data_IF_223760693133
#
_entry.id   IF_223760693133
#
_cell.length_a   1.000
_cell.length_b   1.000
_cell.length_c   1.000
_cell.angle_alpha   90.00
_cell.angle_beta   90.00
_cell.angle_gamma   90.00
#
_symmetry.space_group_name_H-M   'P 1'
#
loop_
_entity.id
_entity.type
_entity.pdbx_description
1 polymer ?
#
# COMPACT_ATOMS: atom_id res chain seq x y z
N UNK A 1 0.93 8.08 21.62
CA UNK A 1 -0.24 8.28 20.56
C UNK A 1 -1.22 8.47 21.47
N UNK A 2 -1.99 9.94 21.73
CA UNK A 2 -3.29 10.37 22.27
C UNK A 2 -4.26 9.62 22.17
N UNK A 3 -5.18 10.21 23.23
CA UNK A 3 -6.56 8.90 22.95
C UNK A 3 -7.48 9.16 21.28
N UNK A 4 -7.08 10.90 21.56
CA UNK A 4 -7.76 11.95 20.37
C UNK A 4 -7.47 11.82 19.14
N UNK A 5 -5.86 11.27 18.91
CA UNK A 5 -5.54 10.81 17.61
C UNK A 5 -5.70 9.37 17.29
N UNK A 6 -6.03 8.86 18.25
CA UNK A 6 -6.55 7.70 17.86
C UNK A 6 -7.69 7.51 17.28
N UNK A 7 -8.76 8.09 18.20
CA UNK A 7 -10.17 8.19 17.43
C UNK A 7 -9.80 8.88 16.29
N UNK A 8 -9.34 9.64 15.76
CA UNK A 8 -9.10 10.54 14.71
C UNK A 8 -9.20 9.32 13.82
N UNK A 9 -7.28 8.93 13.89
CA UNK A 9 -6.84 7.93 12.84
C UNK A 9 -7.35 6.82 12.65
N UNK A 10 -8.80 6.20 13.65
CA UNK A 10 -9.85 5.26 13.09
C UNK A 10 -10.52 6.03 12.09
N UNK A 11 -10.96 7.16 12.77
CA UNK A 11 -12.38 8.08 11.54
C UNK A 11 -11.76 7.96 10.24
N UNK A 12 -10.52 8.41 10.15
CA UNK A 12 -9.90 8.77 9.05
C UNK A 12 -9.66 7.63 8.11
N UNK A 13 -9.26 6.37 8.50
CA UNK A 13 -8.96 5.28 7.91
C UNK A 13 -10.31 4.19 8.25
N UNK A 14 -11.26 4.99 8.28
CA UNK A 14 -12.77 4.09 8.16
C UNK A 14 -13.75 2.80 9.05
N UNK A 15 -12.39 3.36 9.94
CA UNK A 15 -12.38 1.83 11.00
C UNK A 15 -13.47 1.87 11.86
N UNK A 16 -14.01 0.65 12.64
CA UNK A 16 -15.05 1.09 13.55
C UNK A 16 -14.86 1.74 14.80
N UNK A 17 -15.12 2.80 15.25
CA UNK A 17 -15.25 3.44 16.70
C UNK A 17 -16.06 2.64 17.87
N UNK A 18 -15.52 2.01 18.89
CA UNK A 18 -16.33 2.06 19.81
C UNK A 18 -16.58 2.85 20.60
N UNK A 19 -18.24 2.68 21.35
CA UNK A 19 -18.69 4.51 22.19
C UNK A 19 -18.07 3.97 23.11
N UNK A 20 -17.25 3.21 23.71
CA UNK A 20 -16.47 3.38 24.70
C UNK A 20 -15.17 4.17 24.73
N UNK A 21 -14.34 4.39 23.39
CA UNK A 21 -13.48 4.82 23.10
C UNK A 21 -13.73 6.06 23.05
N UNK A 22 -15.16 6.38 22.59
CA UNK A 22 -15.24 7.92 22.60
C UNK A 22 -15.60 8.59 23.58
N UNK A 23 -16.07 7.96 24.10
CA UNK A 23 -16.62 8.11 26.09
C UNK A 23 -15.68 8.79 26.90
N UNK A 24 -14.78 7.65 26.69
CA UNK A 24 -13.20 7.85 27.75
C UNK A 24 -12.28 8.86 26.55
N UNK A 25 -12.52 8.76 25.76
CA UNK A 25 -11.34 10.22 24.84
C UNK A 25 -12.03 11.36 24.73
N UNK A 26 -13.76 11.67 24.87
CA UNK A 26 -13.79 12.96 24.51
C UNK A 26 -14.61 13.44 26.05
N UNK A 27 -13.34 13.54 27.45
CA UNK A 27 -13.90 13.67 28.83
C UNK A 27 -14.41 15.02 29.13
N UNK A 28 -13.27 16.18 28.15
CA UNK A 28 -13.43 17.45 28.39
C UNK A 28 -13.35 18.44 27.05
N UNK A 29 -13.15 19.45 27.18
CA UNK A 29 -13.52 20.79 25.79
C UNK A 29 -12.70 20.43 25.20
N UNK A 30 -11.22 20.13 25.98
CA UNK A 30 -10.10 20.41 25.06
C UNK A 30 -9.66 19.58 24.23
N UNK A 31 -10.34 18.08 25.09
CA UNK A 31 -10.26 16.75 23.68
C UNK A 31 -11.39 16.79 22.55
N UNK A 32 -12.51 17.44 22.80
CA UNK A 32 -13.76 17.55 21.64
C UNK A 32 -12.67 18.72 21.19
N UNK A 33 -12.27 19.60 21.16
CA UNK A 33 -11.86 20.66 20.58
C UNK A 33 -10.85 20.25 19.62
N UNK A 34 -9.89 19.68 20.19
CA UNK A 34 -9.07 18.65 19.08
C UNK A 34 -9.28 17.16 18.16
N UNK A 35 -10.48 17.13 18.60
CA UNK A 35 -11.00 16.22 17.46
C UNK A 35 -11.39 17.20 16.81
N UNK A 36 -12.45 18.43 16.69
CA UNK A 36 -13.01 18.76 15.70
C UNK A 36 -11.59 19.60 14.76
N UNK A 37 -10.62 20.22 15.29
CA UNK A 37 -9.35 20.91 14.53
C UNK A 37 -8.76 19.84 13.34
N UNK A 38 -8.46 18.72 14.42
CA UNK A 38 -7.96 17.59 13.06
C UNK A 38 -9.35 17.19 12.21
N UNK A 39 -10.46 17.12 12.52
CA UNK A 39 -11.53 16.72 11.70
C UNK A 39 -12.35 17.81 10.58
N UNK A 40 -13.01 18.39 11.35
CA UNK A 40 -13.78 19.23 10.13
C UNK A 40 -13.21 20.31 9.94
N UNK A 41 -11.94 21.28 10.64
CA UNK A 41 -11.40 21.99 10.71
C UNK A 41 -10.12 21.95 9.74
N UNK A 42 -10.10 20.81 9.30
CA UNK A 42 -8.50 20.15 9.09
C UNK A 42 -8.27 20.70 7.50
N UNK A 43 -7.77 21.60 7.13
CA UNK A 43 -7.67 21.79 5.40
C UNK A 43 -7.48 19.99 5.10
N UNK A 44 -7.12 19.38 5.19
CA UNK A 44 -6.62 18.59 4.15
C UNK A 44 -7.83 17.72 4.29
N UNK A 45 -9.07 17.23 5.14
CA UNK A 45 -10.18 16.66 5.20
C UNK A 45 -11.28 17.55 4.09
N UNK A 46 -10.81 18.64 4.05
CA UNK A 46 -11.48 19.67 3.01
C UNK A 46 -11.75 19.18 1.87
N UNK A 47 -10.26 19.04 1.38
CA UNK A 47 -10.04 18.37 -0.23
C UNK A 47 -10.43 17.07 -0.05
N UNK A 48 -9.98 16.02 0.98
CA UNK A 48 -10.40 14.33 0.91
C UNK A 48 -11.04 13.95 2.25
N UNK A 49 -12.33 14.07 1.76
CA UNK A 49 -12.97 14.38 3.43
C UNK A 49 -13.82 12.46 3.17
N UNK A 50 -14.07 12.09 4.22
CA UNK A 50 -14.35 10.55 4.48
C UNK A 50 -16.03 10.49 3.42
N UNK A 51 -16.69 9.59 3.13
CA UNK A 51 -18.05 9.89 2.18
C UNK A 51 -19.29 9.87 3.09
N UNK A 52 -20.04 11.14 2.68
CA UNK A 52 -21.05 11.98 3.74
C UNK A 52 -21.71 10.91 4.23
N UNK A 53 -22.20 9.91 4.11
CA UNK A 53 -23.15 8.52 4.81
C UNK A 53 -21.94 8.28 5.96
N UNK A 54 -20.44 7.79 5.99
CA UNK A 54 -20.16 7.38 6.76
C UNK A 54 -19.75 8.36 7.82
N UNK A 55 -19.62 9.76 7.51
CA UNK A 55 -19.57 10.95 8.19
C UNK A 55 -20.71 11.25 9.06
N UNK A 56 -21.70 10.92 8.55
CA UNK A 56 -23.07 11.30 9.26
C UNK A 56 -23.06 10.27 10.48
N UNK A 57 -22.92 9.05 9.97
CA UNK A 57 -22.69 7.57 11.01
C UNK A 57 -22.10 7.87 11.99
N UNK A 58 -20.48 8.18 11.36
CA UNK A 58 -19.53 8.90 13.04
C UNK A 58 -20.33 9.64 13.96
N UNK A 59 -20.22 11.05 12.93
CA UNK A 59 -20.87 12.15 13.92
C UNK A 59 -22.13 12.11 15.01
N UNK A 60 -22.88 10.99 13.91
CA UNK A 60 -24.41 10.69 15.30
C UNK A 60 -23.72 10.02 16.59
N UNK A 61 -22.29 9.26 16.46
CA UNK A 61 -22.29 8.54 17.66
C UNK A 61 -21.24 9.28 18.43
N UNK A 62 -20.83 10.36 17.90
CA UNK A 62 -19.88 12.13 18.72
C UNK A 62 -20.69 12.67 19.28
N UNK A 63 -21.91 12.59 19.06
CA UNK A 63 -22.47 13.81 19.48
C UNK A 63 -23.62 13.57 20.76
N UNK A 64 -23.61 12.51 21.15
CA UNK A 64 -23.93 12.55 22.07
C UNK A 64 -22.77 12.44 23.39
N UNK A 65 -21.73 13.27 23.22
CA UNK A 65 -20.74 13.86 24.32
C UNK A 65 -20.24 14.75 23.66
N UNK A 66 -20.43 15.80 23.05
CA UNK A 66 -19.91 16.56 22.15
C UNK A 66 -20.87 18.35 23.32
N UNK A 67 -20.06 18.58 23.95
CA UNK A 67 -21.24 19.98 24.47
C UNK A 67 -21.70 21.07 23.33
N UNK A 68 -22.90 22.35 24.11
CA UNK A 68 -23.98 22.55 23.25
C UNK A 68 -23.31 23.35 22.20
N UNK A 69 -22.01 23.97 22.51
CA UNK A 69 -21.43 25.21 21.79
C UNK A 69 -20.96 24.56 20.40
N UNK A 70 -20.23 23.29 20.18
CA UNK A 70 -19.74 22.60 18.94
C UNK A 70 -20.65 21.81 18.00
N UNK A 71 -22.01 21.45 18.66
CA UNK A 71 -23.14 21.43 18.02
C UNK A 71 -23.78 21.84 16.50
N UNK A 72 -23.43 23.40 16.54
CA UNK A 72 -23.26 24.01 15.81
C UNK A 72 -22.91 23.98 14.64
N UNK A 73 -21.62 23.16 14.75
CA UNK A 73 -20.57 22.99 13.18
C UNK A 73 -21.15 21.47 12.79
N UNK A 74 -21.78 20.88 13.33
CA UNK A 74 -21.99 19.42 13.07
C UNK A 74 -23.52 19.27 12.73
N UNK A 75 -24.32 20.53 12.52
CA UNK A 75 -25.62 20.18 12.25
C UNK A 75 -25.76 20.31 10.71
N UNK A 76 -24.60 21.60 9.93
CA UNK A 76 -24.55 21.22 8.43
C UNK A 76 -23.66 20.16 8.31
N UNK A 77 -23.62 19.28 8.58
CA UNK A 77 -22.63 17.83 8.42
C UNK A 77 -23.75 17.15 8.48
N UNK A 78 -24.59 17.29 9.50
CA UNK A 78 -26.09 15.94 9.71
C UNK A 78 -27.16 16.41 8.90
N UNK A 79 -27.38 17.22 8.48
CA UNK A 79 -28.42 17.82 7.25
C UNK A 79 -28.25 17.22 5.89
N UNK A 80 -27.18 16.41 5.53
CA UNK A 80 -27.36 15.87 4.34
C UNK A 80 -28.13 14.82 4.31
N UNK A 81 -29.00 14.64 3.27
CA UNK A 81 -30.02 13.87 3.07
C UNK A 81 -29.27 12.10 3.24
N UNK A 82 -29.85 11.08 4.01
CA UNK A 82 -29.32 9.90 3.78
C UNK A 82 -29.69 9.11 2.49
N UNK A 83 -28.82 8.83 1.96
CA UNK A 83 -28.67 8.31 0.42
C UNK A 83 -29.21 6.77 0.18
N UNK A 84 -29.91 6.60 -0.32
CA UNK A 84 -30.68 5.26 -1.22
C UNK A 84 -29.69 4.87 -1.78
N UNK A 85 -28.64 3.92 -2.04
CA UNK A 85 -27.98 3.19 -2.65
C UNK A 85 -26.83 2.57 -2.44
N UNK A 86 -26.23 2.02 -3.33
CA UNK A 86 -24.76 1.45 -2.99
C UNK A 86 -23.98 2.66 -2.57
N UNK A 87 -23.18 2.55 -1.47
CA UNK A 87 -22.21 3.02 -0.63
C UNK A 87 -21.31 4.13 -1.37
N UNK A 88 -21.04 5.51 -1.72
CA UNK A 88 -20.01 5.73 -2.35
C UNK A 88 -18.28 5.37 -2.24
N UNK A 89 -17.86 5.87 -3.16
CA UNK A 89 -16.36 5.65 -3.07
C UNK A 89 -15.67 6.87 -1.66
N UNK A 90 -15.37 6.56 -1.27
CA UNK A 90 -14.56 7.62 0.37
C UNK A 90 -13.23 7.45 0.36
N UNK A 91 -12.50 8.51 0.60
CA UNK A 91 -11.35 9.11 1.01
C UNK A 91 -10.73 8.38 2.54
N UNK A 92 -10.26 7.71 2.33
CA UNK A 92 -9.64 7.21 3.26
C UNK A 92 -8.13 7.71 3.52
N UNK A 93 -7.72 8.23 4.63
CA UNK A 93 -6.38 8.84 5.23
C UNK A 93 -5.89 8.23 6.37
N UNK A 94 -4.73 7.41 6.25
CA UNK A 94 -3.60 6.89 7.08
C UNK A 94 -2.61 7.67 7.35
N UNK A 95 -2.67 8.07 8.87
CA UNK A 95 -1.43 8.71 9.41
C UNK A 95 -0.44 8.27 9.99
N UNK A 96 0.57 7.94 8.31
CA UNK A 96 1.99 7.61 8.43
C UNK A 96 2.31 8.07 9.64
N UNK A 97 3.49 7.19 10.73
CA UNK A 97 4.25 7.72 11.65
C UNK A 97 5.91 7.19 11.69
N UNK A 98 6.91 7.90 11.93
CA UNK A 98 8.39 7.41 11.27
C UNK A 98 8.49 5.75 12.38
N UNK A 99 8.88 4.94 11.62
CA UNK A 99 8.63 3.76 12.26
C UNK A 99 10.29 3.79 13.13
N UNK A 100 10.23 3.49 14.18
CA UNK A 100 11.61 3.35 15.08
C UNK A 100 12.60 2.58 14.15
N UNK A 101 12.73 1.55 13.83
CA UNK A 101 13.55 1.16 12.97
C UNK A 101 13.97 1.92 11.87
N UNK A 102 13.14 2.90 11.39
CA UNK A 102 14.07 3.79 9.89
C UNK A 102 15.15 4.84 10.13
N UNK A 103 16.08 4.13 9.26
CA UNK A 103 16.88 5.14 8.56
C UNK A 103 17.00 6.49 8.41
N UNK A 104 15.81 6.87 8.18
CA UNK A 104 15.42 8.21 8.08
C UNK A 104 14.71 8.98 9.11
N UNK A 105 15.80 10.38 9.20
CA UNK A 105 16.31 11.23 10.09
C UNK A 105 14.55 11.48 10.90
N UNK A 106 14.65 12.34 11.98
CA UNK A 106 13.21 12.57 12.59
C UNK A 106 12.69 13.71 11.68
N UNK A 107 13.70 14.24 11.49
CA UNK A 107 13.57 15.72 11.02
C UNK A 107 13.67 15.99 9.67
N UNK A 108 13.76 15.12 8.62
CA UNK A 108 13.50 14.62 7.16
C UNK A 108 12.25 13.99 7.54
N UNK A 109 11.62 13.42 8.57
CA UNK A 109 10.32 13.06 8.46
C UNK A 109 9.30 13.89 8.94
N UNK A 110 9.90 15.29 9.82
CA UNK A 110 8.72 15.91 10.16
C UNK A 110 7.88 16.72 8.76
N UNK A 111 6.58 17.08 8.87
CA UNK A 111 5.96 17.91 7.71
C UNK A 111 6.47 19.21 8.21
N UNK A 112 6.11 20.26 7.52
CA UNK A 112 6.01 21.71 7.97
C UNK A 112 4.90 22.27 8.17
N UNK A 113 4.85 23.07 9.24
CA UNK A 113 3.62 23.22 10.53
C UNK A 113 2.85 24.22 9.55
N UNK A 114 1.50 24.09 9.97
CA UNK A 114 0.49 24.93 9.60
C UNK A 114 0.23 24.35 7.29
N UNK A 115 0.76 23.15 7.15
CA UNK A 115 -0.12 22.29 5.93
C UNK A 115 -1.49 21.56 6.15
N UNK A 116 -1.90 21.58 7.71
CA UNK A 116 -2.63 20.42 8.47
C UNK A 116 -3.06 20.73 9.52
N UNK A 117 -4.19 20.21 10.05
CA UNK A 117 -4.13 20.23 11.85
C UNK A 117 -3.51 18.93 12.40
N UNK A 118 -2.80 17.68 11.72
CA UNK A 118 -2.19 17.15 11.73
C UNK A 118 -0.95 17.04 12.77
N UNK A 119 -0.61 15.86 13.58
CA UNK A 119 0.77 16.19 14.01
C UNK A 119 1.69 16.28 12.89
N UNK A 120 3.00 16.73 12.98
CA UNK A 120 3.70 17.23 12.20
C UNK A 120 5.10 16.01 12.34
N UNK A 121 4.85 14.97 13.02
CA UNK A 121 5.31 13.50 12.90
C UNK A 121 4.47 12.23 12.69
N UNK A 122 3.33 12.89 11.54
CA UNK A 122 2.22 12.31 11.13
C UNK A 122 2.20 12.51 9.76
N UNK A 123 2.39 11.50 8.21
CA UNK A 123 1.93 12.23 7.28
C UNK A 123 0.36 11.58 6.48
N UNK A 124 -0.07 11.94 6.16
CA UNK A 124 -1.36 11.65 6.02
C UNK A 124 -1.57 11.05 4.62
N UNK A 125 -1.29 9.80 4.41
CA UNK A 125 -1.47 9.08 2.96
C UNK A 125 -2.63 9.10 2.56
N UNK A 126 -3.48 9.52 1.56
CA UNK A 126 -5.02 9.35 1.10
C UNK A 126 -4.97 8.35 0.05
N UNK A 127 -5.96 7.77 0.15
CA UNK A 127 -6.38 6.66 -1.08
C UNK A 127 -7.89 7.25 -1.48
N UNK A 128 -8.31 6.99 -2.40
CA UNK A 128 -10.00 7.01 -3.05
C UNK A 128 -10.20 5.56 -2.91
N UNK A 129 -11.50 4.91 -2.29
CA UNK A 129 -11.79 3.44 -2.36
C UNK A 129 -12.31 3.05 -3.00
N UNK A 130 -13.17 2.22 -3.47
CA UNK A 130 -15.12 1.66 -3.62
C UNK A 130 -15.29 1.20 -2.16
N UNK A 131 -16.32 1.08 -1.64
CA UNK A 131 -17.18 0.43 -0.53
C UNK A 131 -17.66 -0.43 -1.07
N UNK A 132 -17.65 -1.12 -2.03
CA UNK A 132 -18.16 -2.34 -2.61
C UNK A 132 -17.02 -3.62 -2.49
N UNK A 133 -17.37 -4.92 -2.67
CA UNK A 133 -16.06 -5.76 -3.47
C UNK A 133 -15.71 -5.58 -4.42
N UNK A 134 -17.25 -5.76 -4.96
CA UNK A 134 -17.12 -5.92 -6.86
C UNK A 134 -17.28 -4.13 -7.45
N UNK A 135 -17.18 -3.48 -8.29
CA UNK A 135 -17.60 -2.08 -9.10
C UNK A 135 -16.81 -2.55 -10.03
N UNK A 136 -17.48 -2.16 -10.99
CA UNK A 136 -17.04 -1.79 -12.47
C UNK A 136 -16.66 -3.25 -13.13
N UNK A 137 -16.52 -4.36 -12.42
CA UNK A 137 -16.39 -5.66 -12.97
C UNK A 137 -15.27 -6.19 -11.87
N UNK A 138 -14.63 -5.15 -11.54
CA UNK A 138 -13.33 -5.33 -11.15
C UNK A 138 -13.04 -5.31 -9.14
N UNK A 139 -12.31 -5.89 -8.86
CA UNK A 139 -12.16 -6.12 -7.48
C UNK A 139 -10.82 -5.70 -7.06
N UNK A 140 -10.36 -4.49 -7.93
CA UNK A 140 -9.33 -3.54 -7.39
C UNK A 140 -9.08 -2.45 -7.10
N UNK A 141 -10.69 -1.86 -6.92
CA UNK A 141 -10.76 -0.81 -6.72
C UNK A 141 -11.29 0.08 -5.06
N UNK A 142 -10.50 -1.37 -3.92
CA UNK A 142 -10.53 -1.03 -3.09
C UNK A 142 -8.98 -1.97 -2.40
N UNK A 143 -8.98 -1.16 -0.95
CA UNK A 143 -7.40 -2.02 -0.72
C UNK A 143 -8.13 -3.28 0.32
N UNK A 144 -7.37 -4.74 0.01
CA UNK A 144 -7.10 -5.97 0.84
C UNK A 144 -6.59 -5.88 1.93
N UNK A 145 -7.03 -7.21 2.64
CA UNK A 145 -5.66 -6.96 3.66
C UNK A 145 -5.02 -7.29 3.27
N UNK A 146 -4.23 -7.67 2.87
CA UNK A 146 -2.51 -8.43 2.71
C UNK A 146 -1.97 -7.11 2.06
N UNK A 147 -2.61 -6.38 1.25
CA UNK A 147 -1.83 -4.92 0.90
C UNK A 147 -1.93 -3.72 2.03
N UNK A 148 -2.83 -4.26 3.45
CA UNK A 148 -2.47 -3.63 4.42
C UNK A 148 -1.69 -3.91 4.91
N UNK A 149 -1.39 -5.47 5.38
CA UNK A 149 -0.10 -6.13 6.46
C UNK A 149 1.25 -5.91 5.64
N UNK A 150 1.14 -5.88 4.22
CA UNK A 150 2.37 -5.93 3.36
C UNK A 150 2.90 -4.47 3.20
N UNK A 151 2.04 -3.25 3.27
CA UNK A 151 2.25 -2.03 3.88
C UNK A 151 2.61 -1.86 5.13
N UNK A 152 2.35 -2.12 6.00
CA UNK A 152 3.01 -2.68 7.34
C UNK A 152 4.40 -2.78 7.28
N UNK A 153 4.33 -4.21 6.94
CA UNK A 153 5.77 -5.11 6.98
C UNK A 153 7.18 -4.09 6.18
N UNK A 154 6.67 -3.79 4.89
CA UNK A 154 7.51 -2.73 4.20
C UNK A 154 7.89 -1.51 5.12
N UNK A 155 7.43 -0.75 5.63
CA UNK A 155 7.93 0.03 6.69
C UNK A 155 8.51 -0.36 7.52
N UNK A 156 8.67 -1.39 7.86
CA UNK A 156 9.88 -2.24 8.66
C UNK A 156 11.56 -2.57 8.31
N UNK A 157 11.13 -3.41 6.97
CA UNK A 157 12.09 -4.05 5.69
C UNK A 157 12.40 -2.96 5.11
N UNK A 158 13.08 -1.93 5.35
CA UNK A 158 13.73 -1.07 4.80
C UNK A 158 13.61 -1.40 3.10
N UNK A 159 12.83 -1.73 2.33
CA UNK A 159 12.66 -1.72 1.05
C UNK A 159 12.85 -0.35 -0.02
N UNK A 160 12.84 0.48 1.14
CA UNK A 160 13.09 1.85 -0.19
C UNK A 160 14.37 2.23 -0.89
N UNK A 161 15.12 1.78 -0.67
CA UNK A 161 16.54 1.57 -1.62
C UNK A 161 16.33 0.89 -2.84
N UNK A 162 15.71 0.12 -2.99
CA UNK A 162 15.21 -0.96 -4.15
C UNK A 162 14.40 0.03 -5.02
N UNK A 163 14.77 -0.43 -6.80
CA UNK A 163 13.66 -0.50 -7.76
C UNK A 163 12.49 -1.38 -7.44
N UNK A 164 11.30 -1.43 -7.14
CA UNK A 164 10.47 -1.82 -6.71
C UNK A 164 9.39 -2.22 -7.82
N UNK A 165 8.74 -3.40 -8.29
CA UNK A 165 7.61 -3.46 -8.97
C UNK A 165 6.28 -3.99 -8.12
N UNK A 166 5.11 -3.48 -8.54
CA UNK A 166 4.00 -4.02 -7.52
C UNK A 166 3.25 -4.70 -8.79
N UNK A 167 2.60 -5.74 -8.73
CA UNK A 167 1.70 -6.34 -9.59
C UNK A 167 0.89 -6.48 -8.58
N UNK A 168 -0.56 -5.70 -9.49
CA UNK A 168 -1.85 -5.98 -9.01
C UNK A 168 -2.08 -5.08 -7.93
N UNK A 169 -1.42 -3.96 -8.30
CA UNK A 169 -1.06 -2.52 -7.20
C UNK A 169 -2.97 -1.80 -6.66
N UNK A 170 -4.14 -2.72 -7.24
CA UNK A 170 -5.49 -2.06 -6.92
C UNK A 170 -5.61 -0.58 -6.67
N UNK A 171 -6.12 -0.44 -5.31
CA UNK A 171 -6.31 1.24 -5.23
C UNK A 171 -5.29 1.69 -4.81
N UNK A 172 -4.11 1.28 -5.36
CA UNK A 172 -2.41 1.72 -4.93
C UNK A 172 -1.89 2.36 -3.56
N UNK A 173 -2.27 1.88 -2.49
CA UNK A 173 -2.26 2.06 -1.31
C UNK A 173 -0.92 1.62 -0.72
N UNK A 174 -0.36 0.47 -1.13
CA UNK A 174 0.95 0.30 -1.00
C UNK A 174 2.04 0.71 -2.07
N UNK A 175 1.79 0.82 -3.09
CA UNK A 175 2.64 1.30 -3.83
C UNK A 175 2.92 2.88 -3.61
N UNK A 176 1.88 3.49 -3.04
CA UNK A 176 1.90 4.83 -2.53
C UNK A 176 2.76 5.26 -0.97
N UNK A 177 2.54 3.92 0.03
CA UNK A 177 3.78 4.28 0.87
C UNK A 177 4.96 3.91 0.43
N UNK A 178 5.36 2.95 -0.63
CA UNK A 178 6.73 3.10 -1.00
C UNK A 178 6.88 4.25 -1.24
N UNK A 179 6.44 5.12 -2.75
CA UNK A 179 6.61 6.15 -3.05
C UNK A 179 7.23 7.18 -1.88
N UNK A 180 6.23 7.26 -1.13
CA UNK A 180 6.56 8.03 0.26
C UNK A 180 7.80 8.54 0.84
N UNK A 181 7.79 6.87 0.99
CA UNK A 181 9.04 6.48 2.12
C UNK A 181 10.39 6.44 1.17
N UNK A 182 10.25 5.95 -0.10
CA UNK A 182 11.67 6.45 -1.24
C UNK A 182 11.93 7.77 -1.27
N UNK A 183 10.80 8.97 -1.61
CA UNK A 183 10.93 10.23 -1.21
C UNK A 183 11.48 11.05 -0.35
N UNK A 184 11.06 10.11 0.64
CA UNK A 184 11.78 11.03 2.09
C UNK A 184 13.45 10.44 2.52
N UNK A 185 13.68 9.12 1.76
CA UNK A 185 14.82 8.59 1.69
C UNK A 185 15.90 9.15 0.81
N UNK A 186 15.47 9.63 -0.05
CA UNK A 186 16.23 10.58 -1.53
C UNK A 186 17.19 11.27 -0.75
N UNK A 187 18.70 11.52 -1.59
CA UNK A 187 19.27 12.31 -1.24
C UNK A 187 19.29 13.68 -1.51
N UNK A 188 19.45 14.70 -0.99
CA UNK A 188 19.43 16.19 -0.88
C UNK A 188 20.76 15.84 -1.84
N UNK A 189 20.03 16.00 -3.10
CA UNK A 189 20.99 16.68 -4.70
C UNK A 189 22.59 15.82 -4.55
N UNK A 190 22.26 14.81 -5.51
CA UNK A 190 23.43 14.98 -6.23
C UNK A 190 22.80 14.05 -7.29
N UNK A 191 22.49 14.98 -8.60
CA UNK A 191 21.95 14.36 -9.89
C UNK A 191 22.56 13.30 -10.88
N UNK A 192 23.61 12.48 -10.39
CA UNK A 192 24.54 12.20 -11.33
C UNK A 192 24.22 10.96 -11.55
N UNK A 193 23.54 10.10 -10.99
CA UNK A 193 23.53 8.74 -10.55
C UNK A 193 21.85 7.95 -10.83
N UNK A 194 21.78 8.37 -12.17
CA UNK A 194 20.22 8.09 -12.82
C UNK A 194 19.53 6.37 -12.85
N UNK A 195 20.73 5.67 -12.75
CA UNK A 195 20.60 4.04 -13.02
C UNK A 195 20.33 3.47 -11.34
N UNK A 196 20.78 4.19 -10.30
CA UNK A 196 20.73 3.51 -8.64
C UNK A 196 19.92 3.99 -8.27
N UNK A 197 19.44 5.04 -8.97
CA UNK A 197 18.10 5.62 -8.01
C UNK A 197 16.68 5.15 -7.63
N UNK A 198 16.51 4.97 -6.41
CA UNK A 198 15.08 3.88 -6.20
C UNK A 198 13.92 4.56 -7.07
N UNK A 199 12.83 3.11 -7.07
CA UNK A 199 12.18 3.78 -7.94
C UNK A 199 10.88 2.58 -7.41
N UNK A 200 9.55 3.15 -7.90
CA UNK A 200 8.15 2.14 -7.95
C UNK A 200 7.40 2.37 -8.85
N UNK A 201 7.39 0.89 -9.78
CA UNK A 201 6.06 0.79 -10.98
C UNK A 201 5.42 0.06 -10.42
N UNK A 202 4.20 0.90 -10.10
CA UNK A 202 2.85 0.77 -9.98
C UNK A 202 2.12 -0.03 -10.99
N UNK A 203 1.29 -1.86 -11.01
CA UNK A 203 1.01 -2.56 -12.51
C UNK A 203 -0.33 -2.85 -11.99
N UNK A 204 -1.42 -2.70 -12.97
CA UNK A 204 -2.32 -3.41 -12.63
C UNK A 204 -2.94 -3.76 -14.76
N UNK A 205 -4.01 -4.78 -14.52
CA UNK A 205 -4.88 -4.93 -15.86
C UNK A 205 -5.95 -3.63 -16.60
N UNK A 206 -6.83 -3.49 -15.55
CA UNK A 206 -7.97 -2.58 -15.27
C UNK A 206 -7.09 -1.09 -15.00
N UNK A 207 -8.06 -0.40 -16.15
CA UNK A 207 -7.55 1.37 -16.65
C UNK A 207 -8.83 2.04 -15.53
N UNK A 208 -9.27 1.82 -14.80
CA UNK A 208 -10.18 2.28 -13.75
C UNK A 208 -9.28 2.54 -12.50
N UNK A 209 -8.92 1.10 -12.47
CA UNK A 209 -7.56 0.58 -11.09
C UNK A 209 -6.58 1.51 -11.46
N UNK A 210 -6.09 1.46 -12.67
CA UNK A 210 -4.63 2.17 -12.60
C UNK A 210 -4.78 3.75 -12.78
N UNK A 211 -6.20 4.45 -12.92
CA UNK A 211 -6.31 5.37 -12.81
C UNK A 211 -6.58 6.12 -11.53
N UNK A 212 -7.43 4.87 -10.87
CA UNK A 212 -7.32 4.94 -9.27
C UNK A 212 -5.82 5.24 -8.46
N UNK A 213 -4.71 4.79 -8.68
CA UNK A 213 -3.47 4.56 -8.32
C UNK A 213 -3.02 6.18 -8.52
N UNK A 214 -3.40 6.30 -9.82
CA UNK A 214 -2.66 7.83 -10.27
C UNK A 214 -3.43 8.87 -9.42
N UNK A 215 -4.77 8.94 -9.55
CA UNK A 215 -5.27 9.89 -8.59
C UNK A 215 -4.61 9.63 -6.62
N UNK A 216 -4.61 8.77 -6.51
CA UNK A 216 -3.48 8.94 -5.27
C UNK A 216 -2.51 9.55 -4.96
N UNK A 217 -1.79 9.16 -6.15
CA UNK A 217 -0.57 10.12 -6.21
C UNK A 217 -0.85 11.62 -6.53
N UNK A 218 -1.82 12.41 -7.17
CA UNK A 218 -2.17 13.25 -7.11
C UNK A 218 -2.77 14.18 -5.55
N UNK A 219 -3.22 12.92 -5.15
CA UNK A 219 -4.19 13.37 -3.51
C UNK A 219 -2.55 13.09 -2.21
N UNK A 220 -1.45 12.74 -2.91
CA UNK A 220 -0.39 12.93 -2.17
C UNK A 220 0.79 13.92 -2.99
N UNK A 221 0.08 15.13 -3.09
CA UNK A 221 1.33 16.22 -3.96
C UNK A 221 2.59 16.74 -3.01
N UNK A 222 2.32 16.84 -1.94
CA UNK A 222 3.03 17.41 -0.77
C UNK A 222 3.81 16.17 -0.15
N UNK A 223 3.84 15.51 -0.72
CA UNK A 223 4.70 14.20 -0.07
C UNK A 223 5.29 13.29 -1.10
N UNK A 224 4.58 13.59 -2.30
CA UNK A 224 5.36 13.01 -3.85
C UNK A 224 5.61 13.80 -5.05
N UNK A 225 5.13 15.09 -4.89
CA UNK A 225 4.91 15.75 -5.76
C UNK A 225 6.80 16.16 -6.59
N UNK A 226 7.16 15.93 -7.70
CA UNK A 226 8.22 16.05 -8.76
C UNK A 226 9.13 14.81 -8.74
N UNK A 227 8.09 13.41 -8.03
CA UNK A 227 8.92 12.24 -7.80
C UNK A 227 8.96 11.78 -9.57
N UNK A 228 10.01 11.79 -9.84
CA UNK A 228 10.26 11.14 -11.29
C UNK A 228 10.21 9.46 -11.42
N UNK A 229 10.78 8.37 -9.80
CA UNK A 229 10.26 7.39 -10.11
C UNK A 229 9.77 6.92 -9.87
N UNK A 230 8.22 7.41 -9.92
CA UNK A 230 6.93 6.49 -9.35
C UNK A 230 6.29 6.65 -11.04
N UNK A 231 5.95 5.59 -10.85
CA UNK A 231 5.66 5.03 -12.07
C UNK A 231 3.96 4.26 -11.91
N UNK A 232 3.01 4.34 -12.49
CA UNK A 232 2.03 3.76 -12.90
C UNK A 232 1.91 3.04 -14.53
N UNK A 233 1.55 1.52 -14.85
CA UNK A 233 1.69 0.96 -16.11
C UNK A 233 0.64 -0.45 -16.12
N UNK A 234 0.04 -0.67 -17.56
CA UNK A 234 -0.48 -1.72 -17.43
C UNK A 234 0.50 -2.66 -17.66
N UNK A 235 0.16 -3.99 -16.96
CA UNK A 235 0.40 -5.30 -17.56
C UNK A 235 -0.60 -6.36 -17.05
N UNK A 236 -1.03 -6.79 -18.33
CA UNK A 236 -2.06 -8.07 -18.22
C UNK A 236 -0.81 -9.40 -18.20
N UNK A 237 -1.25 -10.10 -16.82
CA UNK A 237 0.03 -11.47 -16.55
C UNK A 237 -0.41 -12.15 -17.53
N UNK A 238 -1.64 -12.33 -18.48
CA UNK A 238 -2.05 -13.53 -19.30
C UNK A 238 -1.26 -13.72 -20.69
N UNK A 239 -0.20 -12.15 -20.94
CA UNK A 239 0.49 -12.10 -22.23
C UNK A 239 1.59 -12.68 -21.87
N UNK A 240 2.21 -13.47 -20.57
CA UNK A 240 3.55 -13.84 -20.14
C UNK A 240 3.33 -15.44 -20.85
N UNK A 241 1.85 -15.73 -20.91
CA UNK A 241 1.76 -16.96 -21.47
C UNK A 241 1.75 -17.08 -23.03
N UNK A 242 1.24 -15.94 -23.33
CA UNK A 242 1.29 -15.86 -24.86
C UNK A 242 1.87 -15.55 -25.79
N UNK A 243 2.79 -16.84 -26.81
CA UNK A 243 4.17 -16.61 -27.66
C UNK A 243 4.63 -15.18 -27.99
N UNK A 244 3.23 -14.36 -28.56
CA UNK A 244 3.20 -13.18 -29.37
C UNK A 244 3.56 -12.17 -28.51
N UNK A 245 2.55 -11.53 -27.30
CA UNK A 245 2.75 -11.07 -26.19
C UNK A 245 3.87 -11.29 -25.17
N UNK A 246 4.48 -12.52 -25.20
CA UNK A 246 5.34 -12.29 -24.03
C UNK A 246 6.52 -11.41 -24.46
N UNK A 247 6.87 -11.35 -25.43
CA UNK A 247 8.06 -10.06 -25.76
C UNK A 247 7.69 -8.88 -25.07
N UNK A 248 6.54 -8.17 -25.18
CA UNK A 248 6.06 -7.10 -24.50
C UNK A 248 6.39 -6.98 -22.89
N UNK A 249 5.82 -8.32 -22.15
CA UNK A 249 5.90 -8.45 -20.53
C UNK A 249 7.33 -8.28 -20.87
N UNK A 250 8.36 -9.00 -21.21
CA UNK A 250 9.94 -9.32 -20.93
C UNK A 250 10.43 -7.78 -20.99
N UNK A 251 10.36 -7.08 -22.31
CA UNK A 251 10.68 -5.62 -22.75
C UNK A 251 10.14 -4.91 -21.25
N UNK A 252 9.36 -4.93 -21.04
CA UNK A 252 8.73 -4.06 -19.63
C UNK A 252 9.30 -4.29 -18.62
N UNK A 253 9.05 -5.30 -18.46
CA UNK A 253 10.23 -5.65 -16.46
C UNK A 253 11.73 -5.27 -17.05
N UNK A 254 12.25 -4.99 -18.06
CA UNK A 254 13.55 -4.94 -19.11
C UNK A 254 13.57 -3.44 -18.28
N UNK A 255 12.69 -2.46 -18.94
CA UNK A 255 12.72 -1.34 -18.81
C UNK A 255 12.71 -1.12 -16.90
N UNK A 256 11.58 -1.69 -16.62
CA UNK A 256 11.58 -1.39 -15.27
C UNK A 256 12.38 -1.89 -14.21
N UNK A 257 13.39 -3.27 -14.77
CA UNK A 257 14.54 -3.81 -14.08
C UNK A 257 14.52 -3.49 -12.06
N UNK A 258 13.20 -3.96 -11.54
CA UNK A 258 13.11 -4.10 -10.44
C UNK A 258 13.91 -4.96 -9.65
N UNK A 259 14.69 -4.97 -8.58
CA UNK A 259 15.37 -5.57 -7.50
C UNK A 259 14.30 -6.07 -6.83
N UNK A 260 12.85 -5.94 -6.53
CA UNK A 260 12.36 -6.54 -5.48
C UNK A 260 10.78 -6.46 -6.39
N UNK A 261 10.08 -7.46 -6.25
CA UNK A 261 8.88 -7.56 -6.68
C UNK A 261 7.30 -7.85 -5.37
N UNK A 262 6.68 -7.24 -5.42
CA UNK A 262 5.76 -6.88 -4.35
C UNK A 262 4.86 -7.45 -5.30
N UNK A 263 3.82 -8.05 -4.51
CA UNK A 263 2.08 -8.51 -4.64
C UNK A 263 0.89 -8.75 -3.41
N UNK A 264 -0.07 -8.14 -3.65
CA UNK A 264 -0.89 -8.21 -2.58
C UNK A 264 -2.34 -8.63 -2.94
N UNK A 265 -2.66 -9.81 -2.44
CA UNK A 265 -3.59 -10.48 -2.27
C UNK A 265 -4.29 -10.70 -3.85
N UNK A 266 -3.35 -10.96 -5.05
CA UNK A 266 -3.53 -11.37 -6.03
C UNK A 266 -3.26 -12.94 -6.52
N UNK A 267 -3.69 -13.49 -5.46
CA UNK A 267 -4.19 -15.26 -5.80
C UNK A 267 -5.36 -15.72 -5.46
N UNK A 268 -6.47 -14.86 -5.92
CA UNK A 268 -7.63 -15.32 -5.34
C UNK A 268 -8.05 -15.95 -6.73
N UNK A 269 -7.68 -16.19 -7.82
CA UNK A 269 -8.55 -17.39 -8.67
C UNK A 269 -7.54 -18.48 -9.35
N UNK A 270 -8.04 -19.35 -9.68
CA UNK A 270 -7.26 -20.47 -9.98
C UNK A 270 -6.87 -20.08 -11.48
N UNK A 271 -7.25 -19.82 -12.28
CA UNK A 271 -7.17 -19.06 -13.44
C UNK A 271 -6.01 -18.46 -13.70
N UNK A 272 -5.64 -17.80 -12.90
CA UNK A 272 -5.03 -16.42 -13.15
C UNK A 272 -3.10 -17.24 -12.46
N UNK A 273 -3.48 -17.99 -11.61
CA UNK A 273 -1.93 -18.52 -11.03
C UNK A 273 -1.18 -18.69 -12.35
N UNK A 274 -1.21 -19.29 -13.27
CA UNK A 274 -0.34 -19.74 -14.51
C UNK A 274 0.54 -18.55 -14.68
N UNK A 275 -0.34 -17.44 -15.08
CA UNK A 275 0.36 -16.04 -15.39
C UNK A 275 0.59 -15.42 -14.66
N UNK A 276 0.57 -15.48 -13.55
CA UNK A 276 1.16 -14.87 -12.31
C UNK A 276 2.71 -15.51 -11.73
N UNK A 277 2.75 -16.92 -11.86
CA UNK A 277 3.56 -17.17 -11.66
C UNK A 277 4.89 -17.03 -13.33
N UNK A 278 4.46 -17.09 -13.99
CA UNK A 278 4.65 -17.17 -15.78
C UNK A 278 5.77 -15.68 -15.72
N UNK A 279 4.58 -14.63 -15.16
CA UNK A 279 5.22 -13.01 -14.96
C UNK A 279 6.22 -12.75 -13.81
N UNK A 280 5.90 -13.52 -12.62
CA UNK A 280 7.17 -13.45 -11.59
C UNK A 280 8.44 -14.30 -12.24
N UNK A 281 8.41 -15.26 -12.43
CA UNK A 281 9.61 -15.97 -13.45
C UNK A 281 10.47 -15.09 -14.11
N UNK A 282 9.59 -14.51 -15.21
CA UNK A 282 10.09 -13.40 -16.14
C UNK A 282 11.15 -12.54 -14.87
N UNK A 283 10.10 -11.56 -14.26
CA UNK A 283 10.54 -10.48 -13.41
C UNK A 283 11.98 -10.74 -12.85
N UNK A 284 12.11 -12.25 -12.36
CA UNK A 284 13.08 -12.72 -11.84
C UNK A 284 14.45 -13.02 -12.30
N UNK A 285 14.34 -13.80 -13.42
CA UNK A 285 15.22 -14.20 -14.74
C UNK A 285 15.51 -13.42 -15.92
N UNK A 286 15.26 -12.31 -16.16
CA UNK A 286 15.26 -10.89 -16.85
C UNK A 286 16.90 -11.10 -17.21
N UNK A 287 17.42 -10.57 -17.96
CA UNK A 287 18.69 -11.09 -18.31
C UNK A 287 19.33 -9.32 -17.50
N UNK A 288 20.94 -9.69 -16.84
CA UNK A 288 21.19 -8.00 -16.07
C UNK A 288 21.45 -7.01 -17.45
N UNK A 289 21.16 -5.86 -16.68
CA UNK A 289 21.22 -4.54 -17.65
C UNK A 289 22.39 -4.74 -18.72
N UNK A 290 22.50 -4.52 -19.99
CA UNK A 290 23.98 -4.16 -20.49
C UNK A 290 24.69 -3.17 -20.20
N UNK A 291 26.28 -3.84 -19.75
CA UNK A 291 26.94 -2.71 -19.33
C UNK A 291 27.44 -1.86 -20.42
N UNK A 292 27.32 -0.57 -19.68
CA UNK A 292 28.17 0.31 -20.38
C UNK A 292 29.48 0.48 -20.34
N UNK A 293 30.20 0.77 -21.53
CA UNK A 293 31.95 0.45 -20.82
C UNK A 293 32.53 1.21 -19.86
N UNK A 294 31.89 2.29 -19.34
CA UNK A 294 32.59 2.77 -18.56
C UNK A 294 32.61 2.74 -17.12
N UNK A 295 31.83 1.85 -16.38
CA UNK A 295 31.50 1.81 -15.21
C UNK A 295 32.07 0.08 -14.36
N UNK A 296 33.29 0.48 -14.86
CA UNK A 296 34.13 -1.30 -14.29
C UNK A 296 34.34 -1.08 -12.42
N UNK A 297 33.09 -1.48 -11.68
CA UNK A 297 33.25 -1.61 -10.09
C UNK A 297 32.83 -3.11 -10.04
N UNK A 298 33.53 -3.77 -9.52
CA UNK A 298 33.53 -5.03 -8.85
C UNK A 298 32.51 -5.52 -8.12
N UNK A 299 31.32 -4.51 -7.68
CA UNK A 299 30.15 -4.69 -6.94
C UNK A 299 28.80 -5.38 -8.31
N UNK A 300 28.73 -5.51 -9.12
CA UNK A 300 27.55 -5.50 -10.17
C UNK A 300 27.85 -7.04 -10.13
N UNK A 301 28.39 -8.01 -9.80
CA UNK A 301 28.45 -9.60 -9.75
C UNK A 301 27.62 -9.92 -8.43
N UNK A 302 26.94 -8.78 -7.73
CA UNK A 302 25.66 -8.82 -6.14
C UNK A 302 24.81 -8.97 -6.94
N UNK A 303 24.38 -7.78 -7.73
CA UNK A 303 22.90 -7.22 -7.43
C UNK A 303 22.52 -8.31 -8.99
N UNK A 304 23.25 -9.04 -9.72
CA UNK A 304 22.39 -10.46 -10.46
C UNK A 304 21.70 -11.69 -9.32
N UNK A 305 22.44 -11.22 -7.62
CA UNK A 305 22.45 -12.73 -6.53
C UNK A 305 21.14 -11.96 -5.80
N UNK A 306 20.35 -10.90 -6.05
CA UNK A 306 19.40 -10.89 -4.98
C UNK A 306 18.69 -10.26 -5.59
N UNK A 307 17.30 -10.68 -6.36
CA UNK A 307 16.28 -10.31 -7.16
C UNK A 307 15.35 -11.05 -6.08
N UNK A 308 14.18 -11.25 -5.96
CA UNK A 308 13.27 -11.28 -4.98
C UNK A 308 11.68 -11.06 -5.23
N UNK A 309 10.80 -11.44 -5.17
CA UNK A 309 9.64 -11.19 -5.11
C UNK A 309 9.29 -11.54 -3.72
N UNK A 310 8.40 -10.95 -3.15
CA UNK A 310 7.26 -10.97 -2.21
C UNK A 310 5.73 -11.13 -2.35
N UNK A 311 4.98 -11.44 -2.04
CA UNK A 311 3.84 -12.17 -2.29
C UNK A 311 2.77 -12.36 -0.72
N UNK A 312 1.96 -11.08 -0.84
CA UNK A 312 0.86 -11.24 0.42
C UNK A 312 -0.34 -11.61 -0.03
N UNK A 313 -0.79 -12.79 0.72
CA UNK A 313 -1.82 -13.09 0.30
C UNK A 313 -2.89 -13.64 1.69
N UNK A 314 -3.96 -13.41 2.05
CA UNK A 314 -4.82 -13.59 2.46
C UNK A 314 -5.18 -15.19 2.43
N UNK A 315 -5.22 -15.50 3.15
CA UNK A 315 -5.97 -17.03 3.18
C UNK A 315 -7.11 -17.24 3.33
N UNK A 316 -8.14 -16.82 2.05
CA UNK A 316 -9.33 -17.59 2.28
C UNK A 316 -9.71 -18.68 1.34
N UNK A 317 -8.66 -19.22 0.69
CA UNK A 317 -9.17 -20.79 0.25
C UNK A 317 -7.85 -21.28 0.39
N UNK A 318 -7.69 -22.16 0.88
CA UNK A 318 -6.57 -23.25 0.83
C UNK A 318 -5.67 -24.01 -0.55
N UNK A 319 -7.02 -23.84 -1.30
CA UNK A 319 -6.42 -24.91 -2.65
C UNK A 319 -5.85 -23.72 -3.78
N UNK A 320 -6.17 -22.24 -3.44
CA UNK A 320 -5.64 -21.38 -4.45
C UNK A 320 -4.18 -21.11 -3.83
N UNK A 321 -3.92 -21.37 -2.58
CA UNK A 321 -2.56 -21.13 -2.22
C UNK A 321 -1.98 -22.37 -2.45
N UNK A 322 -2.55 -23.78 -1.83
CA UNK A 322 -1.04 -24.85 -2.73
C UNK A 322 -1.18 -24.36 -4.27
N UNK A 323 -2.29 -24.40 -4.91
CA UNK A 323 -1.81 -24.32 -6.53
C UNK A 323 -1.23 -23.26 -6.94
N UNK A 324 -0.94 -22.04 -5.91
CA UNK A 324 0.37 -21.15 -6.36
C UNK A 324 1.57 -21.31 -5.81
N UNK A 325 1.59 -22.53 -4.96
CA UNK A 325 2.87 -22.97 -4.49
C UNK A 325 3.09 -23.98 -5.43
N UNK A 326 2.59 -25.03 -5.30
CA UNK A 326 2.66 -26.00 -7.02
C UNK A 326 3.19 -25.10 -8.06
N UNK A 327 2.43 -24.18 -8.94
CA UNK A 327 2.76 -23.78 -9.95
C UNK A 327 4.21 -22.54 -9.95
N UNK A 328 4.77 -22.36 -8.76
CA UNK A 328 5.83 -21.90 -8.47
C UNK A 328 6.76 -22.98 -8.73
N UNK A 329 6.48 -24.11 -8.18
CA UNK A 329 7.16 -25.00 -7.55
C UNK A 329 7.72 -25.91 -9.17
N UNK A 330 6.83 -26.18 -9.98
CA UNK A 330 6.72 -26.91 -11.04
C UNK A 330 8.00 -27.40 -11.72
N UNK A 331 7.84 -29.06 -11.92
CA UNK A 331 9.41 -29.81 -12.20
C UNK A 331 9.72 -29.12 -13.47
N UNK A 332 9.10 -28.91 -14.53
CA UNK A 332 9.07 -28.41 -16.02
C UNK A 332 10.09 -26.85 -15.60
N UNK A 333 9.79 -26.16 -14.80
CA UNK A 333 10.77 -24.86 -14.48
C UNK A 333 10.78 -24.70 -13.21
N UNK A 334 11.71 -25.65 -12.56
CA UNK A 334 12.47 -25.73 -11.52
C UNK A 334 13.08 -24.18 -10.94
N UNK A 335 12.83 -23.42 -11.23
CA UNK A 335 14.00 -22.19 -11.28
C UNK A 335 13.34 -21.12 -9.99
N UNK A 336 12.60 -20.99 -9.43
CA UNK A 336 12.23 -20.84 -8.26
C UNK A 336 11.79 -21.31 -7.11
N UNK A 337 12.51 -20.89 -6.03
CA UNK A 337 12.69 -21.48 -4.49
C UNK A 337 11.46 -20.34 -3.97
N UNK A 338 11.09 -21.13 -3.18
CA UNK A 338 9.88 -20.63 -2.40
C UNK A 338 10.08 -20.51 -1.02
N UNK A 339 10.12 -20.05 -0.18
CA UNK A 339 10.08 -19.40 1.34
C UNK A 339 8.72 -18.78 1.81
N UNK A 340 8.40 -19.11 2.84
CA UNK A 340 7.08 -19.00 3.57
C UNK A 340 8.10 -17.97 4.77
N UNK A 341 7.64 -16.39 4.94
CA UNK A 341 8.18 -15.53 5.76
C UNK A 341 7.00 -15.18 6.76
N UNK A 342 7.27 -15.23 8.25
CA UNK A 342 6.32 -14.99 9.33
C UNK A 342 6.57 -13.17 9.28
N UNK A 343 5.37 -12.28 8.70
CA UNK A 343 5.88 -11.29 8.42
C UNK A 343 6.01 -10.23 10.33
N UNK A 344 5.94 -10.92 11.11
CA UNK A 344 5.70 -10.41 13.12
C UNK A 344 5.15 -9.17 13.14
N UNK A 345 4.32 -9.12 12.54
CA UNK A 345 3.81 -7.57 12.55
C UNK A 345 3.30 -7.45 14.06
N UNK A 346 3.06 -6.08 14.35
CA UNK A 346 2.86 -5.83 15.50
C UNK A 346 1.12 -6.01 15.93
N UNK A 347 0.54 -6.01 17.18
CA UNK A 347 -0.40 -6.45 17.33
C UNK A 347 -1.57 -5.13 16.69
N UNK A 348 -2.85 -5.43 16.28
CA UNK A 348 -3.95 -5.06 15.37
C UNK A 348 -3.46 -2.88 15.66
N UNK A 349 -3.88 -3.00 17.14
CA UNK A 349 -3.90 -1.68 17.60
C UNK A 349 -2.66 -0.60 17.39
N UNK A 350 -1.82 -1.50 17.43
CA UNK A 350 -0.67 -0.65 17.34
C UNK A 350 0.15 -0.58 15.41
N UNK A 351 -1.01 -1.05 14.74
CA UNK A 351 -0.78 -0.95 13.30
C UNK A 351 -1.03 0.65 12.84
N UNK A 352 -0.54 0.61 12.16
CA UNK A 352 -1.04 2.02 11.03
C UNK A 352 -2.09 1.76 9.70
N UNK A 353 -1.73 0.61 9.28
CA UNK A 353 -2.60 0.07 8.42
C UNK A 353 -3.43 -1.21 8.98
N UNK A 354 -5.00 -0.73 8.90
CA UNK A 354 -5.68 -1.72 9.53
C UNK A 354 -7.25 -2.07 8.78
N UNK A 355 -7.75 -3.12 8.65
CA UNK A 355 -8.84 -3.57 8.01
C UNK A 355 -9.64 -3.53 9.05
N UNK A 356 -11.63 -3.28 8.80
CA UNK A 356 -12.67 -3.38 9.43
C UNK A 356 -13.00 -4.09 9.85
N UNK A 357 -12.24 -5.51 9.63
CA UNK A 357 -12.40 -7.25 10.16
C UNK A 357 -11.45 -7.04 11.37
N UNK A 358 -10.78 -6.29 11.58
CA UNK A 358 -9.88 -6.15 12.93
C UNK A 358 -10.60 -6.49 13.99
N UNK A 359 -11.68 -5.94 13.77
CA UNK A 359 -12.26 -5.80 15.06
C UNK A 359 -13.03 -7.30 15.25
N UNK A 360 -13.59 -7.74 14.61
CA UNK A 360 -14.63 -9.14 14.32
C UNK A 360 -13.49 -10.69 14.32
N UNK A 361 -12.74 -10.42 13.69
CA UNK A 361 -11.98 -11.51 13.36
C UNK A 361 -11.27 -11.93 14.59
N UNK A 362 -11.80 -13.19 15.20
CA UNK A 362 -11.07 -14.26 15.86
C UNK A 362 -10.44 -15.19 15.45
N UNK A 363 -8.92 -14.30 14.78
CA UNK A 363 -7.78 -15.19 14.25
C UNK A 363 -8.11 -16.10 13.16
N UNK A 364 -8.98 -15.66 12.22
CA UNK A 364 -9.25 -16.80 10.84
C UNK A 364 -8.59 -16.26 9.43
N UNK A 365 -8.34 -14.85 9.61
CA UNK A 365 -8.07 -13.88 8.31
C UNK A 365 -6.46 -13.68 8.42
N UNK A 366 -5.49 -15.05 8.17
CA UNK A 366 -4.14 -14.70 8.75
C UNK A 366 -3.62 -14.38 7.16
N UNK A 367 -2.62 -13.89 7.36
CA UNK A 367 -1.88 -13.13 5.97
C UNK A 367 -0.67 -13.78 6.25
N UNK A 368 -0.35 -14.64 5.01
CA UNK A 368 0.88 -15.19 4.46
C UNK A 368 1.70 -14.21 3.53
N UNK A 369 2.99 -14.43 3.87
CA UNK A 369 4.37 -13.54 2.96
C UNK A 369 5.02 -14.64 2.84
N UNK A 370 5.18 -15.39 1.19
CA UNK A 370 5.94 -15.89 0.11
C UNK A 370 6.74 -15.04 -0.27
N UNK A 371 8.28 -15.60 -0.53
CA UNK A 371 9.09 -15.23 -1.04
C UNK A 371 9.63 -16.08 -1.45
N UNK A 372 10.21 -15.42 -2.81
CA UNK A 372 10.30 -15.99 -4.04
C UNK A 372 11.82 -15.66 -4.49
N UNK A 373 12.90 -16.67 -5.00
CA UNK A 373 13.98 -16.35 -5.56
C UNK A 373 14.23 -17.32 -6.53
N UNK A 374 15.60 -17.10 -7.76
CA UNK A 374 15.55 -18.09 -8.32
C UNK A 374 16.10 -18.61 -7.45
N UNK A 375 16.73 -20.33 -7.60
CA UNK A 375 17.70 -21.26 -7.44
C UNK A 375 18.84 -20.98 -7.67
N UNK A 376 19.79 -21.06 -6.75
CA UNK A 376 21.13 -21.27 -7.40
C UNK A 376 21.12 -22.25 -8.23
N UNK A 377 21.53 -21.75 -9.89
CA UNK A 377 22.19 -22.87 -10.69
C UNK A 377 23.21 -23.32 -9.65
N UNK A 378 22.77 -24.85 -8.96
CA UNK A 378 24.27 -25.49 -8.96
C UNK A 378 25.17 -25.05 -10.17
N UNK A 379 26.29 -24.72 -9.37
CA UNK A 379 27.44 -24.47 -10.30
C UNK A 379 27.69 -26.18 -10.57
N UNK A 380 27.34 -26.46 -12.43
CA UNK A 380 27.86 -27.31 -13.21
C UNK A 380 29.41 -27.22 -14.02
N UNK A 381 29.87 -27.37 -12.89
CA UNK A 381 31.61 -27.49 -12.54
C UNK A 381 31.39 -28.83 -13.16
N UNK A 382 31.64 -29.39 -14.53
CA UNK A 382 32.41 -30.18 -14.72
C UNK A 382 32.24 -31.34 -14.43
#
# INVERSE_FOLDING_TARGET
MGDVERLVALHLALQPVERALITDTLVDTNSQRNLIEQTIRNPHLTLYPPAPDYQHKFWKNVIAEIEDEIYVHLISTLSVPVRQGPPEASYLTYLLRRPESSPISADTWRRPPGVDNFSQDQRPLTILESRTTIERGTTGLRTWRASLDLAEWVLRNNLFSARILELGSGAGLLGLVIATIQQLARPNADANHLRETPCICMTDVDEDVLRRAIDGLNFSQDMVDGNPNVHVRALDWTDSLNPDRRVHVQSLLEEIDADVILAADVVYDLSIIPSLTSTLRLALERPLPKEQPWHRDASNNTRAQHRIAYVALTLRREQSFTEFLASAATEERQRLAVNIIDMNLPPHWNRVFRGSDDSASRGTDSTRLVCLTLKDAERRSE
#
